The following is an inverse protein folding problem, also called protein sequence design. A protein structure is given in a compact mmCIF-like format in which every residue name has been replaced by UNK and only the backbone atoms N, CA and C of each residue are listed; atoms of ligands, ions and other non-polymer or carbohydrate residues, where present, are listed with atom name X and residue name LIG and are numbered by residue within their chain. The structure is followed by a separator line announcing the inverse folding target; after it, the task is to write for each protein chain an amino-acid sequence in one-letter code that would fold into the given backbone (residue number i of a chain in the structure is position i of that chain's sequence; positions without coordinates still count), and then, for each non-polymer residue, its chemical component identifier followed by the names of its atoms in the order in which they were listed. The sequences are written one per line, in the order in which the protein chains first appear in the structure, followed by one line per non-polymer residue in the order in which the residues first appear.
data_IF_463688220729
#
_entry.id   IF_463688220729
#
_cell.length_a   1.000
_cell.length_b   1.000
_cell.length_c   1.000
_cell.angle_alpha   90.00
_cell.angle_beta   90.00
_cell.angle_gamma   90.00
#
_symmetry.space_group_name_H-M   'P 1'
#
loop_
_entity.id
_entity.type
_entity.pdbx_description
1 polymer ?
#
# COMPACT_ATOMS: atom_id res chain seq x y z
N UNK A 1 -16.54 8.77 -8.22
CA UNK A 1 -15.96 9.42 -7.42
C UNK A 1 -14.53 9.93 -7.55
N UNK A 2 -14.51 11.66 -6.65
CA UNK A 2 -13.54 12.06 -6.40
C UNK A 2 -13.00 12.06 -5.03
N UNK A 3 -11.96 12.42 -5.19
CA UNK A 3 -10.79 12.42 -4.17
C UNK A 3 -10.36 14.31 -4.02
N UNK A 4 -10.31 15.06 -3.08
CA UNK A 4 -9.38 16.20 -2.94
C UNK A 4 -7.81 15.78 -2.66
N UNK A 5 -6.94 16.27 -3.31
CA UNK A 5 -5.14 15.64 -2.95
C UNK A 5 -4.99 17.39 -3.19
N UNK A 6 -3.83 17.33 -2.04
CA UNK A 6 -2.91 18.57 -2.09
C UNK A 6 -1.40 17.60 -2.54
N UNK A 7 -1.12 18.41 -3.89
CA UNK A 7 0.35 17.78 -4.34
C UNK A 7 1.59 18.39 -3.60
N UNK A 8 2.54 18.18 -2.81
CA UNK A 8 3.62 19.29 -2.65
C UNK A 8 5.07 18.70 -3.12
N UNK A 9 4.87 17.26 -4.20
CA UNK A 9 5.78 17.16 -4.53
C UNK A 9 6.42 18.26 -6.23
N UNK A 10 7.69 17.61 -6.77
CA UNK A 10 7.78 17.77 -7.90
C UNK A 10 7.08 17.32 -9.34
N UNK A 11 6.45 16.04 -8.60
CA UNK A 11 5.70 15.17 -9.66
C UNK A 11 4.60 15.41 -10.17
N UNK A 12 4.26 15.00 -11.29
CA UNK A 12 2.57 14.87 -11.61
C UNK A 12 1.82 13.83 -10.65
N UNK A 13 0.49 13.57 -10.34
CA UNK A 13 -0.65 13.39 -9.72
C UNK A 13 -0.49 12.02 -10.26
N UNK A 14 -0.48 11.03 -9.45
CA UNK A 14 -0.97 10.01 -9.77
C UNK A 14 -2.30 9.62 -10.84
N UNK A 15 -1.92 8.79 -11.34
CA UNK A 15 -2.93 8.36 -12.79
C UNK A 15 -3.05 7.12 -12.79
N UNK A 16 -4.08 6.61 -13.39
CA UNK A 16 -4.52 4.75 -14.38
C UNK A 16 -3.84 5.36 -15.04
N UNK A 17 -3.00 4.02 -15.40
CA UNK A 17 -2.13 3.92 -16.60
C UNK A 17 -3.00 3.93 -17.66
N UNK A 18 -4.21 2.27 -17.46
CA UNK A 18 -5.06 2.43 -18.44
C UNK A 18 -6.19 2.39 -17.68
N UNK A 19 -6.97 1.62 -18.46
CA UNK A 19 -8.47 2.21 -18.34
C UNK A 19 -9.24 1.52 -17.47
N UNK A 20 -8.21 0.05 -17.31
CA UNK A 20 -8.59 -0.72 -16.63
C UNK A 20 -7.83 -1.36 -15.51
N UNK A 21 -6.71 -0.33 -15.24
CA UNK A 21 -5.96 -0.44 -13.93
C UNK A 21 -6.78 -0.36 -12.31
N UNK A 22 -6.16 -1.18 -11.56
CA UNK A 22 -6.81 -0.60 -10.37
C UNK A 22 -6.42 0.21 -9.21
N UNK A 23 -4.93 0.37 -9.71
CA UNK A 23 -4.38 1.48 -8.76
C UNK A 23 -3.47 2.72 -9.55
N UNK A 24 -2.67 3.35 -9.28
CA UNK A 24 -2.24 4.83 -9.53
C UNK A 24 -0.93 4.57 -8.79
N UNK A 25 -0.07 4.74 -9.89
CA UNK A 25 1.59 4.53 -9.58
C UNK A 25 2.14 5.89 -8.44
N UNK A 26 2.51 5.57 -7.40
CA UNK A 26 3.27 6.37 -6.29
C UNK A 26 4.87 6.52 -6.85
N UNK A 27 5.10 7.73 -6.32
CA UNK A 27 6.09 8.26 -6.63
C UNK A 27 7.11 8.61 -5.70
N UNK A 28 8.37 8.04 -5.46
CA UNK A 28 8.77 8.73 -4.18
C UNK A 28 9.49 10.28 -4.79
N UNK A 29 9.40 11.18 -3.10
CA UNK A 29 9.62 12.72 -3.37
C UNK A 29 10.71 12.76 -2.35
N UNK A 30 11.75 13.32 -3.15
CA UNK A 30 13.17 13.07 -2.46
C UNK A 30 13.83 14.43 -2.98
N UNK A 31 14.93 14.97 -1.74
CA UNK A 31 16.02 16.36 -2.09
C UNK A 31 17.03 14.99 -2.91
N UNK A 32 17.37 14.16 -2.34
CA UNK A 32 18.92 13.39 -2.75
C UNK A 32 18.40 11.60 -3.23
N UNK A 33 19.02 10.81 -3.95
CA UNK A 33 18.55 9.77 -3.66
C UNK A 33 18.95 8.74 -2.13
N UNK A 34 18.28 7.74 -2.18
CA UNK A 34 18.75 6.82 -0.73
C UNK A 34 19.22 5.62 -1.14
N UNK A 35 20.39 4.71 -0.28
CA UNK A 35 20.46 3.91 -0.76
C UNK A 35 19.71 2.98 0.46
N UNK A 36 18.96 1.62 -0.04
CA UNK A 36 18.19 0.83 0.62
C UNK A 36 19.18 -0.36 0.62
N UNK A 37 19.88 -0.98 1.50
CA UNK A 37 20.50 -1.79 2.05
C UNK A 37 19.64 -3.21 2.17
N UNK A 38 20.46 -4.24 1.60
CA UNK A 38 19.76 -5.69 2.17
C UNK A 38 19.27 -5.89 3.41
N UNK A 39 17.95 -6.02 3.86
CA UNK A 39 17.03 -6.10 4.91
C UNK A 39 17.02 -4.81 5.77
N UNK A 40 17.35 -3.48 5.37
CA UNK A 40 17.22 -2.40 5.59
C UNK A 40 14.88 -1.78 5.16
N UNK A 41 15.02 -1.14 6.18
CA UNK A 41 13.29 -0.28 5.68
C UNK A 41 13.72 0.99 5.83
N UNK A 42 12.76 1.52 5.27
CA UNK A 42 12.64 3.03 4.80
C UNK A 42 11.14 3.60 4.51
N UNK A 43 11.08 4.85 5.36
CA UNK A 43 9.50 5.12 4.76
C UNK A 43 10.07 6.58 3.45
N UNK A 44 10.03 6.30 2.49
CA UNK A 44 9.72 7.02 1.61
C UNK A 44 8.55 7.88 1.94
N UNK A 45 8.72 9.46 1.55
CA UNK A 45 7.47 10.43 1.28
C UNK A 45 7.03 10.27 -0.44
N UNK A 46 5.74 10.78 -0.37
CA UNK A 46 5.40 10.91 -1.80
C UNK A 46 5.18 12.67 -2.26
N UNK A 47 4.90 13.72 -1.12
CA UNK A 47 4.23 14.62 -1.06
C UNK A 47 3.19 14.97 -1.44
N UNK A 48 2.42 13.63 -1.11
CA UNK A 48 0.94 14.00 -1.55
C UNK A 48 -0.06 13.75 -0.15
N UNK A 49 -1.03 14.61 -0.18
CA UNK A 49 -2.00 14.85 0.94
C UNK A 49 -3.67 14.20 0.63
N UNK A 50 -4.13 13.58 0.61
CA UNK A 50 -5.31 12.93 0.33
C UNK A 50 -6.81 13.06 1.43
N UNK A 51 -8.11 13.48 0.93
CA UNK A 51 -9.55 13.44 1.78
C UNK A 51 -10.25 12.66 0.83
N UNK A 52 -10.17 11.64 1.77
CA UNK A 52 -10.91 10.58 1.06
C UNK A 52 -12.49 10.26 1.92
N UNK A 53 -13.50 9.80 1.06
CA UNK A 53 -14.74 10.10 2.04
C UNK A 53 -15.28 8.86 3.20
N UNK A 54 -15.84 8.67 4.08
CA UNK A 54 -15.69 8.07 5.07
C UNK A 54 -16.19 6.72 4.42
N UNK A 55 -16.08 5.26 4.91
CA UNK A 55 -16.32 4.27 4.16
C UNK A 55 -15.08 3.60 3.38
N UNK A 56 -13.83 4.46 2.82
CA UNK A 56 -13.10 4.39 2.13
C UNK A 56 -11.66 4.24 2.66
N UNK A 57 -10.83 3.24 2.29
CA UNK A 57 -9.48 3.49 2.62
C UNK A 57 -8.89 3.65 1.17
N UNK A 58 -7.54 3.97 1.36
CA UNK A 58 -6.52 3.80 0.01
C UNK A 58 -5.11 2.96 0.76
N UNK A 59 -4.94 2.29 -0.06
CA UNK A 59 -4.24 1.29 -0.23
C UNK A 59 -2.64 1.11 -0.67
N UNK A 60 -2.04 1.55 0.10
CA UNK A 60 -0.13 1.09 -0.59
C UNK A 60 -0.06 -0.04 -0.83
N UNK A 61 -0.32 -0.18 -2.08
CA UNK A 61 0.72 -1.97 -2.34
C UNK A 61 2.06 -1.95 -3.16
N UNK A 62 2.59 -2.82 -3.18
CA UNK A 62 4.00 -3.13 -3.92
C UNK A 62 3.42 -3.39 -5.48
N UNK A 63 4.43 -2.62 -6.32
CA UNK A 63 4.61 -3.03 -7.47
C UNK A 63 5.48 -4.53 -7.76
N UNK A 64 4.71 -5.22 -8.70
CA UNK A 64 5.16 -6.37 -9.15
C UNK A 64 7.03 -6.62 -9.74
N UNK A 65 6.49 -5.42 -10.63
CA UNK A 65 8.40 -5.47 -11.35
C UNK A 65 9.16 -5.15 -10.08
N UNK A 66 8.94 -4.53 -9.42
CA UNK A 66 9.97 -3.84 -8.21
C UNK A 66 10.04 -5.03 -7.34
N UNK A 67 9.32 -5.73 -6.98
CA UNK A 67 9.13 -7.16 -6.56
C UNK A 67 9.92 -7.98 -6.84
N UNK A 68 9.13 -8.52 -8.23
CA UNK A 68 10.16 -9.77 -8.54
C UNK A 68 11.50 -9.80 -8.90
N UNK A 69 12.26 -8.23 -9.76
CA UNK A 69 13.36 -8.12 -10.15
C UNK A 69 14.09 -7.54 -8.89
N UNK A 70 13.70 -6.33 -8.16
CA UNK A 70 14.69 -5.86 -7.13
C UNK A 70 14.59 -6.76 -5.54
N UNK A 71 13.72 -6.98 -5.13
CA UNK A 71 13.26 -7.85 -4.03
C UNK A 71 12.52 -6.71 -2.97
N UNK A 72 11.98 -5.72 -3.52
CA UNK A 72 11.35 -4.38 -3.32
C UNK A 72 9.92 -4.73 -2.40
N UNK A 73 9.36 -4.46 -1.11
CA UNK A 73 8.16 -4.46 -1.73
C UNK A 73 7.74 -3.57 -0.44
N UNK A 74 6.58 -3.52 -0.18
CA UNK A 74 5.95 -2.10 0.72
C UNK A 74 5.83 -3.31 2.17
N UNK A 75 6.47 -3.44 3.07
CA UNK A 75 6.56 -3.65 4.31
C UNK A 75 5.67 -4.04 4.88
N UNK A 76 4.10 -3.13 4.92
CA UNK A 76 2.78 -3.01 5.83
C UNK A 76 1.92 -3.56 4.99
N UNK A 77 2.36 -3.88 3.71
CA UNK A 77 1.36 -4.36 2.49
C UNK A 77 0.11 -5.33 3.45
N UNK A 78 -1.20 -4.79 2.76
CA UNK A 78 -1.06 -3.31 1.76
C UNK A 78 -1.42 -1.99 3.06
N UNK A 79 -0.74 -1.41 2.65
CA UNK A 79 -0.31 -0.72 3.64
C UNK A 79 -1.69 0.67 3.65
N UNK A 80 -2.72 0.88 4.74
CA UNK A 80 -3.58 1.60 5.07
C UNK A 80 -3.21 3.06 4.82
N UNK A 81 -3.90 4.46 4.41
CA UNK A 81 -4.13 5.43 4.36
C UNK A 81 -5.83 5.49 4.92
N UNK A 82 -6.09 5.91 6.53
CA UNK A 82 -7.36 6.05 6.37
C UNK A 82 -8.21 7.25 6.09
N UNK A 83 -9.35 7.31 6.08
CA UNK A 83 -10.07 8.60 5.61
C UNK A 83 -10.04 9.96 6.29
N UNK A 84 -10.21 9.75 7.47
CA UNK A 84 -9.58 11.10 8.62
C UNK A 84 -7.75 11.47 8.07
N UNK A 85 -7.00 10.90 7.66
CA UNK A 85 -5.72 10.55 7.28
C UNK A 85 -5.66 12.23 6.67
N UNK A 86 -4.74 13.00 6.90
CA UNK A 86 -4.34 14.49 6.37
C UNK A 86 -2.73 14.78 6.37
N UNK A 87 -2.18 13.50 6.40
CA UNK A 87 -0.56 13.63 6.57
C UNK A 87 -0.30 13.56 4.99
N UNK A 88 1.32 13.42 4.65
CA UNK A 88 2.15 12.76 3.68
C UNK A 88 2.18 11.51 3.68
N UNK A 89 1.38 11.00 2.25
CA UNK A 89 1.50 9.53 2.05
C UNK A 89 3.02 9.00 2.59
N UNK A 90 3.29 8.21 3.27
CA UNK A 90 4.20 7.62 3.53
C UNK A 90 4.37 6.11 2.62
N UNK A 91 5.72 5.76 2.40
CA UNK A 91 5.59 4.35 1.14
C UNK A 91 6.66 3.25 2.38
N UNK A 92 6.13 2.30 3.28
CA UNK A 92 7.43 1.63 3.65
C UNK A 92 7.84 0.56 3.26
N UNK A 93 8.79 1.04 2.80
CA UNK A 93 10.06 -0.01 1.64
C UNK A 93 10.39 -0.83 2.49
N UNK A 94 11.04 -2.24 1.96
CA UNK A 94 11.24 -3.06 2.45
C UNK A 94 12.59 -3.64 1.18
N UNK A 95 14.02 -3.46 1.68
CA UNK A 95 14.45 -4.40 0.31
C UNK A 95 14.87 -6.12 1.32
N UNK A 96 14.21 -6.88 0.45
CA UNK A 96 14.32 -8.61 0.74
C UNK A 96 15.34 -9.12 -0.28
N UNK A 97 15.92 -8.05 -0.84
CA UNK A 97 17.15 -9.01 -1.56
C UNK A 97 18.45 -8.67 -1.04
N UNK A 98 19.41 -9.39 -1.37
CA UNK A 98 21.07 -9.71 -1.05
C UNK A 98 21.59 -8.36 -1.96
N UNK A 99 21.05 -7.52 -2.56
CA UNK A 99 21.70 -6.26 -3.80
C UNK A 99 21.34 -4.76 -2.91
N UNK A 100 22.00 -3.77 -3.14
CA UNK A 100 21.84 -2.59 -2.78
C UNK A 100 20.41 -2.05 -3.60
N UNK A 101 19.62 -1.92 -3.36
CA UNK A 101 18.58 -0.43 -4.07
C UNK A 101 18.55 0.79 -3.96
N UNK A 102 19.45 1.48 -4.61
CA UNK A 102 18.83 2.88 -4.74
C UNK A 102 17.43 3.33 -4.95
N UNK A 103 16.73 4.30 -4.61
CA UNK A 103 15.93 4.62 -4.58
C UNK A 103 15.91 6.40 -5.31
N UNK A 104 15.46 6.43 -6.58
CA UNK A 104 15.56 8.23 -7.13
C UNK A 104 14.21 8.77 -7.32
N UNK A 105 14.50 10.19 -6.58
CA UNK A 105 13.76 11.22 -6.71
C UNK A 105 12.65 10.48 -8.24
N UNK A 106 11.31 10.91 -7.72
CA UNK A 106 10.26 10.45 -8.57
C UNK A 106 9.91 9.16 -9.72
N UNK A 107 10.78 8.10 -8.93
CA UNK A 107 10.88 6.64 -9.06
C UNK A 107 9.52 6.17 -8.79
N UNK A 108 8.67 5.53 -9.50
CA UNK A 108 7.66 4.75 -9.10
C UNK A 108 7.48 3.63 -7.76
N UNK A 109 7.50 4.02 -6.82
CA UNK A 109 8.33 3.10 -5.56
C UNK A 109 6.68 1.88 -5.25
N UNK A 110 5.69 2.32 -5.21
CA UNK A 110 4.19 1.87 -4.83
C UNK A 110 2.97 2.20 -5.94
N UNK A 111 1.91 1.62 -5.73
CA UNK A 111 0.91 1.98 -6.15
C UNK A 111 -0.34 2.21 -5.06
N UNK A 112 -0.95 3.01 -5.13
CA UNK A 112 -1.96 3.23 -4.47
C UNK A 112 -3.84 2.72 -5.04
N UNK A 113 -4.43 1.96 -4.57
CA UNK A 113 -5.86 1.44 -4.49
C UNK A 113 -6.71 2.10 -3.79
N UNK A 114 -8.06 2.42 -4.12
CA UNK A 114 -8.94 3.13 -3.64
C UNK A 114 -10.07 2.02 -3.32
N UNK A 115 -10.41 1.59 -1.90
CA UNK A 115 -10.96 0.48 -1.88
C UNK A 115 -12.27 0.75 -0.90
N UNK A 116 -13.08 0.44 -0.97
CA UNK A 116 -14.51 0.25 -0.39
C UNK A 116 -14.14 -0.19 1.02
N UNK A 117 -14.56 -0.03 2.37
CA UNK A 117 -14.64 -0.79 3.75
C UNK A 117 -15.62 -0.36 4.39
N UNK A 118 -16.42 -1.86 5.39
CA UNK A 118 -17.39 -1.33 6.22
C UNK A 118 -16.75 -0.88 7.61
N UNK A 119 -17.78 -0.58 8.34
CA UNK A 119 -17.30 -0.51 9.87
C UNK A 119 -18.48 -1.21 10.58
N UNK A 120 -17.89 -2.50 11.17
CA UNK A 120 -18.53 -3.55 12.00
C UNK A 120 -18.78 -2.38 13.88
N UNK A 121 -19.66 -3.27 14.12
CA UNK A 121 -20.31 -2.85 15.33
C UNK A 121 -20.36 -4.66 16.46
N UNK A 122 -19.75 -4.44 17.27
CA UNK A 122 -19.69 -5.72 18.07
C UNK A 122 -21.00 -6.33 19.03
N UNK A 123 -21.36 -7.65 18.63
CA UNK A 123 -21.74 -8.36 19.37
C UNK A 123 -21.32 -9.32 20.20
N UNK A 124 -20.96 -9.39 21.34
CA UNK A 124 -20.84 -10.70 22.17
C UNK A 124 -21.74 -11.37 22.40
N UNK A 125 -21.24 -12.43 22.38
CA UNK A 125 -22.19 -14.13 22.60
C UNK A 125 -21.26 -14.92 22.95
N UNK A 126 -21.88 -15.60 23.35
CA UNK A 126 -21.24 -16.92 24.21
C UNK A 126 -20.94 -17.98 22.96
N UNK A 127 -21.63 -18.22 22.18
CA UNK A 127 -21.53 -19.25 20.76
C UNK A 127 -21.59 -18.86 19.32
N UNK A 128 -21.29 -19.32 18.92
CA UNK A 128 -21.51 -19.11 17.15
C UNK A 128 -21.64 -20.15 16.77
N UNK A 129 -22.58 -20.12 15.33
CA UNK A 129 -23.40 -21.19 14.20
C UNK A 129 -22.51 -21.60 13.94
N UNK A 130 -22.68 -22.99 14.09
CA UNK A 130 -21.81 -23.86 13.18
C UNK A 130 -21.95 -24.00 11.27
N UNK A 131 -20.77 -24.31 11.08
CA UNK A 131 -20.58 -23.70 9.48
C UNK A 131 -19.96 -25.07 8.63
N UNK A 132 -19.79 -25.43 7.46
CA UNK A 132 -19.09 -26.66 6.85
C UNK A 132 -17.58 -26.34 6.88
N UNK A 133 -16.96 -25.14 7.51
CA UNK A 133 -15.76 -24.95 7.40
C UNK A 133 -15.38 -25.23 9.08
N UNK A 134 -16.40 -24.72 9.75
CA UNK A 134 -15.64 -24.89 11.21
C UNK A 134 -14.58 -23.80 11.79
N UNK A 135 -13.83 -24.81 12.45
CA UNK A 135 -12.38 -24.03 13.03
C UNK A 135 -11.09 -24.11 12.07
N UNK A 136 -11.42 -24.88 11.12
CA UNK A 136 -10.54 -25.67 9.62
C UNK A 136 -9.34 -24.36 9.10
N UNK A 137 -8.42 -23.67 9.32
CA UNK A 137 -7.76 -23.00 8.91
C UNK A 137 -6.33 -22.89 8.87
N UNK A 138 -5.37 -22.81 8.23
CA UNK A 138 -3.70 -22.97 7.73
C UNK A 138 -3.55 -23.86 6.58
N UNK A 139 -4.31 -23.95 5.74
CA UNK A 139 -4.42 -25.43 4.67
C UNK A 139 -4.79 -26.23 5.15
N UNK A 140 -5.92 -26.13 6.35
CA UNK A 140 -7.21 -27.40 6.31
C UNK A 140 -7.73 -28.10 5.34
N UNK A 141 -7.59 -27.63 3.55
CA UNK A 141 -8.24 -27.75 2.58
C UNK A 141 -7.28 -28.31 1.71
N UNK A 142 -5.81 -28.59 2.11
CA UNK A 142 -4.91 -28.80 1.47
C UNK A 142 -4.29 -30.36 2.35
N UNK A 143 -4.37 -31.50 1.40
CA UNK A 143 -3.36 -32.51 1.69
C UNK A 143 -2.41 -32.18 -0.15
N UNK A 144 -1.40 -31.72 0.49
CA UNK A 144 0.07 -32.12 -0.50
C UNK A 144 1.39 -31.72 0.85
#
# INVERSE_FOLDING_TARGET
MTIKIINKSQHPLPNYETIASAGMDLRADLEAPITLAPLGRIIVKTGLFIELPIGYEAQVRPRSGLAIKKGITVLNSPGTVDADYRGDIGVILVNLSNEDFVIENGERIAQLIIAKHERAEWIEVQELSETSRGEGGFGSTGVK
#
